data_IF_930146104530
#
_entry.id   IF_930146104530
#
_cell.length_a   1.000
_cell.length_b   1.000
_cell.length_c   1.000
_cell.angle_alpha   90.00
_cell.angle_beta   90.00
_cell.angle_gamma   90.00
#
_symmetry.space_group_name_H-M   'P 1'
#
loop_
_entity.id
_entity.type
_entity.pdbx_description
1 polymer ?
#
# COMPACT_ATOMS: atom_id res chain seq x y z
N UNK A 1 31.51 -49.03 28.38
CA UNK A 1 29.92 -48.45 28.88
C UNK A 1 29.59 -47.33 28.18
N UNK A 2 28.15 -48.29 27.41
CA UNK A 2 27.51 -47.65 26.60
C UNK A 2 26.77 -46.29 27.56
N UNK A 3 26.61 -45.11 27.02
CA UNK A 3 25.97 -44.33 27.05
C UNK A 3 24.69 -43.92 25.96
N UNK A 4 23.48 -44.90 25.87
CA UNK A 4 22.52 -43.74 24.89
C UNK A 4 21.97 -42.57 25.28
N UNK A 5 22.31 -41.73 24.27
CA UNK A 5 21.11 -40.31 24.49
C UNK A 5 20.67 -39.72 23.93
N UNK A 6 19.14 -40.56 24.29
CA UNK A 6 17.82 -40.22 23.76
C UNK A 6 17.54 -39.00 23.53
N UNK A 7 17.22 -39.12 22.12
CA UNK A 7 16.80 -37.88 21.37
C UNK A 7 15.33 -38.02 22.00
N UNK A 8 14.81 -37.45 22.35
CA UNK A 8 13.15 -37.02 23.00
C UNK A 8 12.99 -36.25 21.72
N UNK A 9 11.66 -37.07 20.54
CA UNK A 9 11.29 -36.83 19.58
C UNK A 9 10.39 -36.39 19.98
N UNK A 10 9.91 -35.23 20.25
CA UNK A 10 8.63 -34.53 20.58
C UNK A 10 7.81 -35.08 19.19
N UNK A 11 7.30 -35.48 18.91
CA UNK A 11 6.32 -36.08 18.05
C UNK A 11 5.02 -35.13 18.55
N UNK A 12 4.90 -34.14 17.92
CA UNK A 12 3.64 -33.60 18.06
C UNK A 12 2.26 -34.38 16.97
N UNK A 13 2.07 -35.07 17.96
CA UNK A 13 0.63 -35.99 17.77
C UNK A 13 -0.35 -34.99 17.42
N UNK A 14 -0.48 -33.87 16.48
CA UNK A 14 -1.29 -33.41 16.17
C UNK A 14 -2.80 -34.48 16.43
N UNK A 15 -3.56 -34.38 17.64
CA UNK A 15 -4.57 -35.37 17.25
C UNK A 15 -5.81 -34.35 17.01
N UNK A 16 -5.68 -34.69 15.92
CA UNK A 16 -6.83 -34.66 14.98
C UNK A 16 -7.78 -35.68 15.51
N UNK A 17 -8.58 -35.33 16.54
CA UNK A 17 -9.69 -36.38 17.08
C UNK A 17 -10.69 -35.96 15.75
N UNK A 18 -10.70 -37.14 15.17
CA UNK A 18 -11.71 -37.64 13.85
C UNK A 18 -12.94 -37.28 14.72
N UNK A 19 -14.05 -36.42 13.98
CA UNK A 19 -15.38 -36.20 14.81
C UNK A 19 -16.05 -37.25 14.88
N UNK A 20 -15.76 -38.17 13.66
CA UNK A 20 -16.76 -39.13 13.83
C UNK A 20 -16.96 -40.30 15.14
N UNK A 21 -15.88 -40.15 15.78
CA UNK A 21 -15.92 -40.58 17.47
C UNK A 21 -17.04 -40.43 17.98
N UNK A 22 -17.40 -38.67 17.89
CA UNK A 22 -18.66 -38.09 19.11
C UNK A 22 -19.64 -37.98 17.91
N UNK A 23 -20.33 -38.09 17.49
CA UNK A 23 -21.44 -38.17 16.94
C UNK A 23 -22.45 -39.25 16.52
N UNK A 24 -23.30 -39.16 17.07
CA UNK A 24 -24.38 -39.80 17.18
C UNK A 24 -25.79 -39.71 16.39
N UNK A 25 -26.58 -40.38 15.63
CA UNK A 25 -28.12 -40.31 15.18
C UNK A 25 -28.93 -39.40 16.84
N UNK A 26 -29.20 -37.85 16.05
CA UNK A 26 -30.16 -37.30 16.72
C UNK A 26 -29.13 -36.10 16.66
N UNK A 27 -28.10 -35.75 16.73
CA UNK A 27 -27.52 -34.97 16.95
C UNK A 27 -27.47 -34.10 15.90
N UNK A 28 -27.46 -32.87 16.44
CA UNK A 28 -27.52 -31.39 15.56
C UNK A 28 -25.91 -31.12 14.95
N UNK A 29 -25.94 -31.08 14.16
CA UNK A 29 -24.45 -30.90 13.23
C UNK A 29 -24.78 -29.71 12.38
N UNK A 30 -23.40 -28.98 12.22
CA UNK A 30 -23.38 -28.00 10.52
C UNK A 30 -22.69 -28.79 9.49
N UNK A 31 -22.92 -28.94 8.42
CA UNK A 31 -22.84 -29.33 6.96
C UNK A 31 -22.17 -28.48 6.11
N UNK A 32 -21.10 -28.48 5.21
CA UNK A 32 -21.15 -27.70 4.14
C UNK A 32 -21.94 -27.66 3.07
N UNK A 33 -23.05 -26.54 2.97
CA UNK A 33 -23.90 -26.84 2.06
C UNK A 33 -23.47 -26.23 0.30
N UNK A 34 -22.47 -25.99 0.06
CA UNK A 34 -22.01 -25.43 -1.01
C UNK A 34 -20.88 -25.52 -1.11
N UNK A 35 -20.19 -26.73 -1.61
CA UNK A 35 -18.94 -26.99 -2.02
C UNK A 35 -17.96 -25.65 -2.51
N UNK A 36 -18.34 -24.57 -2.98
CA UNK A 36 -17.85 -23.49 -3.88
C UNK A 36 -18.12 -22.17 -2.86
N UNK A 37 -18.21 -21.95 -1.90
CA UNK A 37 -18.66 -21.50 -0.57
C UNK A 37 -18.29 -21.79 0.60
N UNK A 38 -17.89 -20.83 1.81
CA UNK A 38 -17.45 -21.06 3.13
C UNK A 38 -18.92 -21.55 3.88
N UNK A 39 -20.20 -21.90 3.46
CA UNK A 39 -21.53 -21.64 3.74
C UNK A 39 -21.38 -23.31 4.96
N UNK A 40 -21.77 -22.45 5.90
CA UNK A 40 -22.43 -24.09 7.09
C UNK A 40 -23.55 -24.23 7.05
N UNK A 41 -24.32 -24.71 6.98
CA UNK A 41 -26.13 -25.10 6.85
C UNK A 41 -26.58 -26.20 8.21
N UNK A 42 -27.44 -25.71 9.11
CA UNK A 42 -27.53 -26.76 10.45
C UNK A 42 -28.42 -28.10 9.63
N UNK A 43 -28.58 -28.91 10.17
CA UNK A 43 -29.21 -30.40 10.22
C UNK A 43 -29.22 -31.34 11.21
N UNK A 44 -30.07 -32.25 11.26
CA UNK A 44 -29.73 -33.45 12.06
C UNK A 44 -29.11 -34.88 11.72
N UNK A 45 -27.86 -35.14 12.23
CA UNK A 45 -27.23 -36.90 11.81
C UNK A 45 -28.86 -37.61 12.05
N UNK A 46 -29.00 -38.57 10.61
CA UNK A 46 -29.94 -39.44 10.83
C UNK A 46 -29.33 -40.66 11.10
N UNK A 47 -27.87 -40.82 10.39
CA UNK A 47 -27.67 -42.47 10.23
C UNK A 47 -25.92 -41.89 10.13
N UNK A 48 -25.38 -42.94 10.56
CA UNK A 48 -23.62 -42.92 10.08
C UNK A 48 -23.19 -44.04 9.58
N UNK A 49 -22.92 -44.21 8.65
CA UNK A 49 -22.23 -45.42 8.21
C UNK A 49 -21.21 -45.61 6.85
N UNK A 50 -20.03 -46.48 7.24
CA UNK A 50 -19.07 -46.61 6.43
C UNK A 50 -18.13 -45.12 6.10
N UNK A 51 -18.60 -44.32 7.32
CA UNK A 51 -17.55 -43.38 7.14
C UNK A 51 -18.53 -42.26 6.85
N UNK A 52 -19.53 -42.43 6.16
CA UNK A 52 -20.25 -41.14 5.51
C UNK A 52 -21.42 -40.85 6.75
N UNK A 53 -22.13 -39.36 6.39
CA UNK A 53 -22.65 -38.81 7.84
C UNK A 53 -23.84 -38.93 7.18
N UNK A 54 -25.53 -39.03 6.86
CA UNK A 54 -26.57 -38.68 6.43
C UNK A 54 -27.05 -37.48 7.42
N UNK A 55 -27.38 -36.24 7.21
CA UNK A 55 -27.87 -35.52 7.15
C UNK A 55 -29.17 -34.67 7.19
N UNK A 56 -30.02 -34.62 8.12
CA UNK A 56 -31.40 -34.00 7.29
C UNK A 56 -31.72 -32.91 7.75
N UNK A 57 -31.42 -31.48 7.00
CA UNK A 57 -31.46 -30.35 7.35
C UNK A 57 -32.63 -29.46 7.09
N UNK A 58 -34.28 -30.37 6.60
CA UNK A 58 -35.22 -30.35 6.81
C UNK A 58 -36.44 -31.44 6.74
N UNK A 59 -37.96 -31.11 7.12
CA UNK A 59 -38.86 -31.81 7.59
C UNK A 59 -39.08 -32.58 5.84
N UNK A 60 -38.53 -32.23 4.77
CA UNK A 60 -39.09 -33.11 3.72
C UNK A 60 -38.37 -34.43 3.41
N UNK A 61 -38.52 -35.29 2.77
CA UNK A 61 -37.96 -36.56 2.47
C UNK A 61 -36.94 -36.60 1.38
N UNK A 62 -36.54 -35.83 0.75
CA UNK A 62 -35.53 -35.38 0.05
C UNK A 62 -34.58 -34.03 0.45
N UNK A 63 -34.75 -33.70 1.56
CA UNK A 63 -34.00 -32.51 2.46
C UNK A 63 -32.82 -33.25 3.56
N UNK A 64 -32.01 -34.15 2.66
CA UNK A 64 -30.87 -34.94 3.29
C UNK A 64 -29.90 -34.56 2.09
N UNK A 65 -28.77 -34.29 3.07
CA UNK A 65 -27.55 -34.41 2.61
C UNK A 65 -26.46 -35.40 2.90
N UNK A 66 -25.42 -35.64 2.17
CA UNK A 66 -24.28 -36.48 2.54
C UNK A 66 -22.72 -35.98 2.95
N UNK A 67 -22.20 -35.98 4.24
CA UNK A 67 -21.49 -35.42 4.22
C UNK A 67 -19.88 -36.72 4.84
N UNK A 68 -19.06 -36.16 4.06
CA UNK A 68 -17.81 -37.19 5.01
C UNK A 68 -17.25 -36.25 6.41
N UNK A 69 -16.47 -36.63 6.85
CA UNK A 69 -16.14 -36.35 8.57
C UNK A 69 -15.50 -34.99 8.65
N UNK A 70 -14.68 -34.82 7.43
CA UNK A 70 -14.38 -33.27 7.43
C UNK A 70 -15.52 -32.20 6.75
N UNK A 71 -16.45 -32.73 6.44
CA UNK A 71 -17.47 -31.78 5.91
C UNK A 71 -18.09 -31.45 6.94
N UNK A 72 -18.30 -32.03 7.96
CA UNK A 72 -19.12 -32.02 9.37
C UNK A 72 -18.92 -31.72 10.67
N UNK A 73 -19.52 -30.67 11.32
CA UNK A 73 -18.82 -30.42 12.79
C UNK A 73 -20.19 -30.18 13.56
N UNK A 74 -19.76 -30.69 15.00
CA UNK A 74 -20.81 -29.90 15.82
C UNK A 74 -20.88 -28.51 16.28
N UNK A 75 -22.06 -28.09 15.73
CA UNK A 75 -21.95 -26.33 15.97
C UNK A 75 -21.90 -25.79 17.01
N UNK A 76 -21.25 -25.30 17.44
CA UNK A 76 -20.68 -24.14 18.59
C UNK A 76 -21.95 -23.80 19.47
N UNK A 77 -21.85 -24.31 21.11
CA UNK A 77 -23.25 -24.49 21.63
C UNK A 77 -23.35 -22.82 21.93
N UNK A 78 -24.54 -22.31 21.64
CA UNK A 78 -25.33 -20.70 21.99
C UNK A 78 -24.74 -20.59 23.16
N UNK A 79 -24.43 -19.12 22.72
CA UNK A 79 -24.22 -18.70 24.37
C UNK A 79 -25.21 -18.58 24.82
N UNK A 80 -25.03 -18.93 26.52
CA UNK A 80 -26.33 -19.18 27.66
C UNK A 80 -26.72 -17.33 27.74
N UNK A 81 -28.28 -17.03 28.03
CA UNK A 81 -28.35 -15.76 28.15
C UNK A 81 -27.81 -15.07 29.03
N UNK A 82 -26.99 -15.49 30.23
CA UNK A 82 -26.42 -14.78 31.30
C UNK A 82 -24.76 -14.69 30.22
N UNK A 83 -24.29 -15.55 29.70
CA UNK A 83 -22.77 -15.20 28.56
C UNK A 83 -23.47 -14.05 27.60
N UNK A 84 -24.45 -14.13 27.18
CA UNK A 84 -25.11 -13.08 26.24
C UNK A 84 -24.79 -11.70 26.75
N UNK A 85 -25.37 -11.05 27.79
CA UNK A 85 -25.68 -10.10 29.00
C UNK A 85 -24.44 -10.03 29.28
N UNK A 86 -23.42 -10.64 29.86
CA UNK A 86 -22.12 -10.11 29.83
C UNK A 86 -21.27 -9.92 29.10
N UNK A 87 -21.46 -10.65 27.57
CA UNK A 87 -20.42 -9.45 26.49
C UNK A 87 -21.12 -8.89 26.05
N UNK A 88 -22.89 -8.71 26.02
CA UNK A 88 -22.98 -7.31 25.97
C UNK A 88 -23.29 -6.07 26.63
N UNK A 89 -23.02 -6.27 28.27
CA UNK A 89 -22.02 -4.95 28.85
C UNK A 89 -20.77 -5.15 28.70
N UNK A 90 -20.27 -5.65 28.79
CA UNK A 90 -18.69 -5.61 28.34
C UNK A 90 -18.63 -4.44 26.94
N UNK A 91 -19.76 -5.14 25.81
CA UNK A 91 -18.97 -4.17 24.31
C UNK A 91 -19.78 -2.71 24.43
N UNK A 92 -20.92 -2.35 25.52
CA UNK A 92 -21.33 -1.38 25.86
C UNK A 92 -20.18 -0.48 26.84
N UNK A 93 -19.90 -1.17 28.06
CA UNK A 93 -18.50 -0.46 28.31
C UNK A 93 -17.43 0.41 27.30
N UNK A 94 -17.31 -1.16 26.53
CA UNK A 94 -15.80 -0.59 25.75
C UNK A 94 -16.27 0.41 24.61
N UNK A 95 -16.25 1.46 24.67
CA UNK A 95 -17.07 2.29 23.88
C UNK A 95 -16.00 2.78 22.40
N UNK A 96 -16.86 2.95 22.15
CA UNK A 96 -16.62 3.12 20.05
C UNK A 96 -15.19 3.65 20.16
N UNK A 97 -14.44 4.58 20.55
CA UNK A 97 -12.67 4.90 20.36
C UNK A 97 -12.16 3.74 20.78
N UNK A 98 -12.36 3.22 22.24
CA UNK A 98 -11.77 1.83 22.41
C UNK A 98 -11.66 0.69 21.16
N UNK A 99 -12.71 0.59 21.10
CA UNK A 99 -13.23 -0.15 19.35
C UNK A 99 -11.98 0.11 18.51
N UNK A 100 -12.05 1.68 18.02
CA UNK A 100 -10.82 1.60 16.77
C UNK A 100 -9.51 1.90 17.57
N UNK A 101 -9.37 1.82 18.77
CA UNK A 101 -8.03 1.84 19.51
C UNK A 101 -7.65 0.04 19.12
N UNK A 102 -8.69 -0.95 19.27
CA UNK A 102 -8.19 -2.05 19.48
C UNK A 102 -7.96 -2.54 17.68
N UNK A 103 -8.81 -2.45 16.91
CA UNK A 103 -8.51 -2.54 15.39
C UNK A 103 -7.45 -2.27 14.67
N UNK A 104 -6.80 -1.02 15.18
CA UNK A 104 -5.42 -0.85 14.83
C UNK A 104 -4.67 -1.43 15.30
N UNK A 105 -4.23 -2.25 16.34
CA UNK A 105 -3.28 -3.45 16.55
C UNK A 105 -4.25 -4.84 16.30
N UNK A 106 -5.55 -4.89 16.23
CA UNK A 106 -5.78 -6.28 15.46
C UNK A 106 -5.01 -7.03 14.37
N UNK A 107 -4.75 -6.26 13.42
CA UNK A 107 -3.50 -6.81 12.20
C UNK A 107 -1.90 -7.12 13.35
N UNK A 108 -1.44 -6.81 14.49
CA UNK A 108 -0.48 -7.47 15.01
C UNK A 108 -0.17 -8.54 15.45
N UNK A 109 -2.01 -8.63 16.13
CA UNK A 109 -2.25 -9.98 16.76
C UNK A 109 -2.93 -11.10 15.33
N UNK A 110 -3.06 -10.84 14.72
CA UNK A 110 -3.42 -11.97 14.02
C UNK A 110 -3.64 -11.24 12.14
N UNK A 111 -2.51 -11.50 11.90
CA UNK A 111 -1.93 -10.38 10.61
C UNK A 111 -2.40 -10.79 9.02
N UNK A 112 -2.95 -12.75 9.39
CA UNK A 112 -3.06 -12.97 8.37
C UNK A 112 -4.98 -12.94 8.10
N UNK A 113 -6.01 -12.73 9.70
CA UNK A 113 -7.07 -12.64 9.57
C UNK A 113 -7.38 -10.97 9.49
N UNK A 114 -6.91 -9.63 10.06
CA UNK A 114 -7.19 -8.74 9.86
C UNK A 114 -6.26 -7.75 9.12
N UNK A 115 -7.00 -7.10 8.69
CA UNK A 115 -6.70 -5.96 7.48
C UNK A 115 -6.39 -4.89 8.45
N UNK A 116 -5.19 -4.23 7.87
CA UNK A 116 -4.67 -3.05 8.95
C UNK A 116 -6.15 -2.01 8.65
N UNK A 117 -6.11 -0.99 10.01
CA UNK A 117 -7.71 -0.48 9.91
C UNK A 117 -6.90 1.01 9.84
N UNK A 118 -6.98 1.49 8.84
CA UNK A 118 -6.63 2.95 8.56
C UNK A 118 -6.99 4.07 9.96
N UNK A 119 -6.59 5.21 10.20
CA UNK A 119 -6.61 6.24 11.21
C UNK A 119 -5.83 5.85 12.08
N UNK A 120 -4.55 5.68 11.95
CA UNK A 120 -3.71 6.00 13.15
C UNK A 120 -2.81 7.09 13.57
N UNK A 121 -2.75 7.25 14.89
CA UNK A 121 -2.64 8.97 15.30
C UNK A 121 -0.98 9.11 14.98
N UNK A 122 -0.96 10.26 14.81
CA UNK A 122 0.20 11.07 13.78
C UNK A 122 1.45 12.39 14.76
N UNK A 123 0.69 11.85 15.84
CA UNK A 123 1.24 12.92 17.06
C UNK A 123 1.67 12.11 18.37
N UNK A 124 2.20 12.67 19.66
CA UNK A 124 2.87 11.93 20.55
C UNK A 124 1.60 12.32 21.34
N UNK A 125 0.67 13.13 21.38
CA UNK A 125 -0.43 13.09 22.34
C UNK A 125 -1.55 12.02 21.84
N UNK A 126 -1.96 11.70 20.12
CA UNK A 126 -2.79 10.63 20.09
C UNK A 126 -2.18 9.51 20.27
N UNK A 127 -1.31 9.06 20.22
CA UNK A 127 -0.50 7.76 20.70
C UNK A 127 -1.35 7.57 21.87
N UNK A 128 -0.73 8.88 23.07
CA UNK A 128 -0.97 8.57 24.31
C UNK A 128 -2.08 8.31 24.52
N UNK A 129 -3.44 8.83 24.17
CA UNK A 129 -4.52 8.69 23.98
C UNK A 129 -4.62 7.37 23.76
N UNK A 130 -4.45 6.96 22.45
CA UNK A 130 -4.33 5.88 21.42
C UNK A 130 -4.27 4.41 23.23
N UNK A 131 -2.91 4.40 23.24
CA UNK A 131 -2.24 3.94 24.24
C UNK A 131 -3.13 3.75 25.57
N UNK A 132 -3.82 4.90 26.14
CA UNK A 132 -4.66 4.69 27.52
C UNK A 132 -6.04 4.45 27.38
N UNK A 133 -6.73 4.46 25.82
CA UNK A 133 -7.85 3.74 25.15
C UNK A 133 -7.64 2.33 25.50
N UNK A 134 -6.71 1.84 25.04
CA UNK A 134 -6.89 -0.15 24.89
C UNK A 134 -5.98 0.02 26.62
N UNK A 135 -5.30 0.57 27.14
CA UNK A 135 -5.75 0.21 28.64
C UNK A 135 -5.95 -0.07 29.63
N UNK A 136 -7.31 1.19 29.35
CA UNK A 136 -8.79 1.21 29.76
C UNK A 136 -9.28 -0.46 29.43
N UNK A 137 -8.98 -0.84 28.53
CA UNK A 137 -9.82 -2.32 28.10
C UNK A 137 -9.07 -3.36 28.70
N UNK A 138 -7.99 -3.43 28.94
CA UNK A 138 -7.25 -4.14 29.40
C UNK A 138 -7.18 -4.23 30.67
N UNK A 139 -7.70 -2.96 31.61
CA UNK A 139 -8.15 -3.45 33.11
C UNK A 139 -9.57 -3.72 33.35
N UNK A 140 -10.31 -3.30 32.72
CA UNK A 140 -11.93 -4.11 32.18
C UNK A 140 -11.68 -5.64 31.97
N UNK A 141 -10.61 -5.99 31.31
CA UNK A 141 -10.34 -7.30 31.10
C UNK A 141 -10.06 -7.85 32.16
N UNK A 142 -8.86 -7.36 32.77
CA UNK A 142 -8.76 -7.88 34.09
C UNK A 142 -8.91 -7.75 35.42
N UNK A 143 -9.78 -6.84 35.42
CA UNK A 143 -11.16 -6.26 36.38
C UNK A 143 -12.62 -7.38 36.43
N UNK A 144 -13.37 -6.44 35.94
CA UNK A 144 -14.67 -6.65 36.07
C UNK A 144 -15.32 -7.68 34.83
N UNK A 145 -14.38 -8.14 34.16
CA UNK A 145 -14.66 -9.24 32.66
C UNK A 145 -13.45 -10.04 32.52
N UNK A 146 -13.10 -10.74 33.67
CA UNK A 146 -11.93 -11.29 34.11
C UNK A 146 -12.70 -12.98 33.28
N UNK A 147 -11.80 -13.86 32.24
CA UNK A 147 -12.59 -14.76 31.58
C UNK A 147 -13.32 -14.28 30.08
N UNK A 148 -13.21 -13.23 29.97
CA UNK A 148 -14.16 -13.05 28.64
C UNK A 148 -13.55 -13.85 27.57
N UNK A 149 -15.15 -14.13 26.82
CA UNK A 149 -14.90 -15.54 25.31
C UNK A 149 -15.77 -14.75 24.46
N UNK A 150 -14.51 -14.61 23.52
CA UNK A 150 -15.65 -14.63 22.11
C UNK A 150 -17.51 -14.74 22.06
N UNK A 151 -17.58 -13.99 21.35
CA UNK A 151 -19.11 -15.00 20.94
C UNK A 151 -19.20 -16.06 20.53
N UNK A 152 -19.88 -16.83 20.71
CA UNK A 152 -20.26 -18.14 19.99
C UNK A 152 -20.95 -17.52 18.45
N UNK A 153 -20.02 -18.68 17.13
CA UNK A 153 -20.26 -18.68 16.03
C UNK A 153 -21.80 -18.58 15.91
N UNK A 154 -22.58 -19.09 16.67
CA UNK A 154 -23.66 -19.72 16.18
C UNK A 154 -24.75 -18.53 16.71
N UNK A 155 -24.27 -17.39 17.87
CA UNK A 155 -24.96 -16.15 18.00
C UNK A 155 -25.25 -14.72 17.02
N UNK A 156 -24.38 -14.84 15.89
CA UNK A 156 -24.20 -14.12 14.99
C UNK A 156 -24.55 -15.13 14.07
N UNK A 157 -25.36 -15.05 12.90
CA UNK A 157 -25.21 -15.71 11.50
C UNK A 157 -25.58 -14.67 10.39
N UNK A 158 -25.27 -14.57 9.46
CA UNK A 158 -23.68 -15.55 9.72
C UNK A 158 -22.34 -15.27 10.52
N UNK A 159 -21.36 -15.98 11.01
CA UNK A 159 -21.04 -16.21 12.07
C UNK A 159 -19.59 -14.85 11.97
N UNK A 160 -19.18 -14.17 12.95
CA UNK A 160 -18.39 -13.13 12.62
C UNK A 160 -17.59 -13.71 11.53
N UNK A 161 -17.40 -12.91 10.70
CA UNK A 161 -16.40 -12.66 8.99
C UNK A 161 -15.04 -12.94 9.90
N UNK A 162 -14.50 -13.15 8.68
CA UNK A 162 -12.77 -13.35 8.85
C UNK A 162 -11.98 -12.15 8.73
N UNK A 163 -11.85 -11.46 9.49
CA UNK A 163 -11.83 -9.89 9.17
C UNK A 163 -12.54 -8.93 10.23
N UNK A 164 -13.43 -9.50 10.80
CA UNK A 164 -14.63 -8.98 11.66
C UNK A 164 -14.41 -9.23 13.24
N UNK A 165 -13.09 -8.19 13.59
CA UNK A 165 -13.39 -8.05 15.22
C UNK A 165 -14.83 -7.81 16.04
N UNK A 166 -15.69 -7.38 15.97
CA UNK A 166 -17.09 -6.75 16.59
C UNK A 166 -16.88 -7.82 17.42
N UNK A 167 -17.28 -8.67 17.16
CA UNK A 167 -17.79 -10.24 17.94
C UNK A 167 -17.19 -11.15 18.41
N UNK A 168 -15.49 -10.96 19.16
CA UNK A 168 -14.83 -11.16 18.96
C UNK A 168 -13.62 -10.84 20.43
N UNK A 169 -14.54 -10.71 21.54
CA UNK A 169 -14.31 -9.90 23.04
C UNK A 169 -13.13 -10.59 23.67
N UNK A 170 -13.07 -11.68 23.70
CA UNK A 170 -11.77 -12.63 23.51
C UNK A 170 -10.54 -12.01 23.44
N UNK A 171 -10.54 -11.50 22.36
CA UNK A 171 -9.69 -11.16 21.42
C UNK A 171 -9.23 -9.55 21.40
N UNK A 172 -10.29 -8.71 21.95
CA UNK A 172 -9.99 -7.41 22.58
C UNK A 172 -9.51 -7.44 23.48
N UNK A 173 -9.65 -8.09 25.03
CA UNK A 173 -8.33 -8.50 25.78
C UNK A 173 -7.19 -8.66 25.68
N UNK A 174 -7.09 -10.04 24.54
CA UNK A 174 -5.72 -10.35 23.95
C UNK A 174 -4.93 -9.42 23.33
N UNK A 175 -5.88 -8.53 22.65
CA UNK A 175 -4.77 -7.42 22.26
C UNK A 175 -4.24 -6.28 23.23
N UNK A 176 -5.33 -5.86 23.68
CA UNK A 176 -5.35 -4.83 24.92
C UNK A 176 -4.18 -5.37 26.03
N UNK A 177 -4.05 -6.98 26.33
CA UNK A 177 -2.86 -7.18 27.31
C UNK A 177 -1.55 -7.09 26.37
N UNK A 178 -1.69 -7.48 25.37
CA UNK A 178 -0.33 -7.09 24.61
C UNK A 178 0.10 -5.76 23.62
N UNK A 179 -0.23 -5.12 24.23
CA UNK A 179 -0.29 -3.90 23.69
C UNK A 179 1.08 -3.15 23.76
N UNK A 180 1.77 -3.24 24.80
CA UNK A 180 2.89 -2.67 24.62
C UNK A 180 3.78 -3.65 23.72
N UNK A 181 4.01 -4.58 23.64
CA UNK A 181 4.65 -5.68 22.66
C UNK A 181 4.09 -4.95 21.23
N UNK A 182 2.94 -5.09 21.01
CA UNK A 182 2.89 -4.38 19.74
C UNK A 182 2.96 -3.45 18.83
N UNK A 183 3.02 -1.95 20.35
CA UNK A 183 2.81 -0.73 20.01
C UNK A 183 4.27 -0.20 19.01
N UNK A 184 4.90 -0.98 19.27
CA UNK A 184 6.66 -0.28 18.64
C UNK A 184 6.19 -0.72 16.77
N UNK A 185 5.85 -1.62 16.36
CA UNK A 185 5.51 -2.38 15.17
C UNK A 185 4.47 -1.77 14.23
N UNK A 186 3.33 -1.31 15.64
CA UNK A 186 2.27 -0.79 14.93
C UNK A 186 2.82 0.83 14.46
N UNK A 187 3.37 1.25 15.40
CA UNK A 187 4.33 2.89 15.36
C UNK A 187 4.92 2.76 13.96
N UNK A 188 5.65 1.93 13.65
CA UNK A 188 6.48 2.04 12.24
C UNK A 188 6.00 1.52 11.40
N UNK A 189 4.72 0.76 11.33
CA UNK A 189 4.42 0.52 10.03
C UNK A 189 3.08 1.86 9.68
N UNK A 190 2.95 2.54 10.75
CA UNK A 190 1.80 3.75 10.57
C UNK A 190 3.22 4.57 10.15
N UNK A 191 3.98 5.21 10.26
CA UNK A 191 5.22 5.93 9.64
C UNK A 191 5.54 5.95 8.50
N UNK A 192 5.87 4.36 8.17
CA UNK A 192 5.81 3.79 6.85
C UNK A 192 4.67 4.19 5.93
N UNK A 193 3.05 3.52 6.18
CA UNK A 193 2.15 3.57 5.22
C UNK A 193 1.92 5.47 4.87
N UNK A 194 2.12 5.55 5.81
CA UNK A 194 1.90 7.47 5.59
C UNK A 194 3.01 8.10 4.65
N UNK A 195 4.43 7.62 5.00
CA UNK A 195 5.26 8.23 4.71
C UNK A 195 4.74 8.61 3.22
N UNK A 196 4.85 10.01 2.38
CA UNK A 196 4.85 10.22 0.86
C UNK A 196 6.38 10.24 0.44
N UNK A 197 6.65 8.85 -0.07
CA UNK A 197 7.80 8.30 -0.67
C UNK A 197 7.80 9.51 -2.05
N UNK A 198 8.93 10.45 -1.93
CA UNK A 198 9.08 11.10 -3.13
C UNK A 198 9.80 10.80 -4.40
N UNK A 199 8.70 10.56 -5.17
CA UNK A 199 9.38 10.29 -6.77
C UNK A 199 8.63 8.01 -7.13
N UNK A 200 7.72 8.23 -5.89
CA UNK A 200 7.12 6.93 -6.36
C UNK A 200 6.12 6.72 -7.21
N UNK A 201 5.50 7.22 -7.41
CA UNK A 201 4.65 8.15 -8.75
C UNK A 201 4.85 8.31 -9.97
N UNK A 202 6.15 8.54 -9.94
CA UNK A 202 7.28 9.59 -10.98
C UNK A 202 8.32 8.53 -11.36
N UNK A 203 8.65 7.06 -11.24
CA UNK A 203 8.91 5.81 -11.29
C UNK A 203 8.38 5.31 -11.59
N UNK A 204 6.68 4.97 -11.06
CA UNK A 204 5.91 4.20 -11.91
C UNK A 204 5.30 4.29 -12.53
N UNK A 205 5.04 6.09 -13.40
CA UNK A 205 4.89 6.70 -14.63
C UNK A 205 6.02 6.00 -15.88
N UNK A 206 7.49 6.18 -15.09
CA UNK A 206 8.47 6.19 -16.03
C UNK A 206 8.51 4.37 -16.29
N UNK A 207 8.08 3.75 -15.82
CA UNK A 207 8.28 2.21 -16.09
C UNK A 207 7.24 1.83 -16.80
N UNK A 208 6.13 2.40 -16.53
CA UNK A 208 4.93 2.11 -17.75
C UNK A 208 4.65 2.99 -18.98
N UNK A 209 5.52 4.24 -19.35
CA UNK A 209 5.85 4.91 -20.40
C UNK A 209 6.65 3.72 -21.05
N UNK A 210 5.98 3.85 -22.72
CA UNK A 210 7.25 3.24 -23.44
C UNK A 210 8.44 3.32 -23.92
N UNK A 211 8.49 5.00 -23.91
CA UNK A 211 9.91 5.33 -23.92
C UNK A 211 10.84 5.84 -22.47
N UNK A 212 10.14 4.72 -21.86
CA UNK A 212 10.92 4.86 -20.15
C UNK A 212 11.21 6.17 -20.02
N UNK A 213 10.56 7.28 -20.46
CA UNK A 213 11.06 8.66 -20.05
C UNK A 213 11.18 8.71 -18.51
N UNK A 214 12.39 9.51 -18.34
CA UNK A 214 12.71 9.68 -16.18
C UNK A 214 12.76 11.16 -16.10
N UNK A 215 12.32 11.61 -14.93
CA UNK A 215 12.52 12.70 -14.40
C UNK A 215 13.76 13.26 -13.70
N UNK A 216 14.81 14.09 -13.31
CA UNK A 216 15.67 14.59 -12.72
C UNK A 216 15.65 13.45 -11.66
N UNK A 217 15.12 13.60 -10.75
CA UNK A 217 14.88 13.34 -9.54
C UNK A 217 15.00 11.52 -9.62
N UNK A 218 14.24 11.08 -10.52
CA UNK A 218 14.36 9.34 -10.91
C UNK A 218 15.61 8.85 -11.77
N UNK A 219 16.34 9.66 -12.11
CA UNK A 219 17.34 9.70 -12.75
C UNK A 219 18.72 9.68 -11.55
N UNK A 220 18.75 10.80 -10.97
CA UNK A 220 19.39 10.39 -9.50
C UNK A 220 19.14 8.94 -8.68
N UNK A 221 18.23 9.06 -8.10
CA UNK A 221 17.59 7.66 -7.94
C UNK A 221 18.43 6.53 -8.32
N UNK A 222 18.36 6.39 -9.90
CA UNK A 222 19.08 5.05 -11.02
C UNK A 222 20.25 4.92 -11.10
N UNK A 223 20.85 6.21 -11.08
CA UNK A 223 22.26 6.52 -11.31
C UNK A 223 23.27 6.50 -10.01
N UNK A 224 22.40 7.53 -8.92
CA UNK A 224 23.26 7.97 -8.02
C UNK A 224 22.62 8.03 -6.53
N UNK A 225 22.12 6.14 -6.64
CA UNK A 225 21.06 6.00 -5.21
C UNK A 225 21.53 6.21 -3.95
N UNK A 226 22.49 6.73 -3.24
CA UNK A 226 22.94 6.93 -2.51
C UNK A 226 22.99 8.54 -2.23
N UNK A 227 23.42 9.20 -2.91
CA UNK A 227 22.95 10.48 -3.28
C UNK A 227 21.45 11.26 -3.34
N UNK A 228 20.64 10.35 -3.60
CA UNK A 228 19.38 10.18 -3.66
C UNK A 228 18.96 9.83 -2.52
N UNK A 229 19.18 9.03 -1.50
CA UNK A 229 18.97 8.60 -0.48
C UNK A 229 19.28 10.12 0.78
N UNK A 230 20.24 10.33 0.91
CA UNK A 230 20.88 11.57 1.78
C UNK A 230 19.82 12.85 1.88
N UNK A 231 19.45 13.14 0.35
CA UNK A 231 18.72 13.84 0.07
C UNK A 231 17.15 14.14 0.41
N UNK A 232 16.64 12.44 0.16
CA UNK A 232 15.33 12.58 1.42
C UNK A 232 15.18 12.04 1.98
N UNK A 233 16.20 11.48 2.85
CA UNK A 233 16.19 10.93 4.48
C UNK A 233 16.09 12.26 4.74
N UNK A 234 16.83 13.24 5.04
CA UNK A 234 16.42 14.12 6.22
C UNK A 234 14.63 14.71 6.87
N UNK A 235 13.84 15.08 5.44
CA UNK A 235 12.59 14.98 5.47
C UNK A 235 11.93 13.67 5.83
N UNK A 236 12.60 12.24 5.71
CA UNK A 236 11.69 11.17 6.52
C UNK A 236 12.27 11.25 7.80
N UNK A 237 13.42 11.22 8.23
CA UNK A 237 14.02 10.63 9.33
C UNK A 237 12.73 11.95 10.33
N UNK A 238 12.51 12.83 9.98
CA UNK A 238 12.05 13.99 10.61
C UNK A 238 10.59 13.32 10.28
N UNK A 239 9.46 12.64 9.84
CA UNK A 239 8.58 12.07 9.43
C UNK A 239 8.24 11.06 10.31
N UNK A 240 9.38 10.07 10.34
CA UNK A 240 8.96 9.01 11.49
C UNK A 240 9.33 9.34 12.54
N UNK A 241 10.22 10.35 13.51
CA UNK A 241 9.92 11.04 14.35
C UNK A 241 8.88 11.56 15.08
N UNK A 242 7.92 11.90 14.00
CA UNK A 242 6.29 12.22 14.52
C UNK A 242 5.64 10.91 14.95
N UNK A 243 6.24 10.04 14.59
CA UNK A 243 5.24 8.80 15.64
C UNK A 243 6.45 8.36 16.58
N UNK A 244 7.52 8.79 16.99
CA UNK A 244 8.27 8.22 17.95
C UNK A 244 9.24 6.88 17.51
N UNK A 245 9.46 6.81 16.29
CA UNK A 245 10.47 5.69 15.93
C UNK A 245 11.51 6.15 15.03
N UNK A 246 12.17 5.21 14.73
CA UNK A 246 13.78 5.51 13.76
C UNK A 246 12.97 4.84 12.46
N UNK A 247 13.39 5.60 11.45
CA UNK A 247 12.98 4.86 10.17
C UNK A 247 14.26 3.99 9.74
N UNK A 248 13.62 2.83 9.53
CA UNK A 248 14.35 1.40 8.82
C UNK A 248 15.62 1.83 7.92
N UNK A 249 16.51 1.31 8.01
CA UNK A 249 17.77 1.36 7.30
C UNK A 249 17.11 0.90 5.90
N UNK A 250 16.43 -0.13 5.79
CA UNK A 250 15.71 -0.63 4.85
C UNK A 250 14.48 0.55 3.93
N UNK A 251 14.26 1.37 4.58
CA UNK A 251 13.16 1.89 4.07
C UNK A 251 12.90 2.22 2.09
N UNK A 252 14.47 2.34 2.22
CA UNK A 252 14.70 2.83 0.28
C UNK A 252 14.53 1.76 -0.52
N UNK A 253 14.66 0.46 0.07
CA UNK A 253 15.64 -0.75 -0.65
C UNK A 253 14.21 -0.98 -1.86
N UNK A 254 13.26 -0.67 -1.55
CA UNK A 254 12.14 -1.26 -2.79
C UNK A 254 12.14 -0.32 -3.85
N UNK A 255 12.40 1.13 -3.53
CA UNK A 255 12.22 1.94 -4.08
C UNK A 255 13.54 2.10 -5.25
N UNK A 256 14.62 1.95 -4.80
CA UNK A 256 16.16 1.38 -5.62
C UNK A 256 16.12 0.13 -6.57
N UNK A 257 15.21 -0.63 -5.80
CA UNK A 257 14.75 -2.37 -6.72
C UNK A 257 14.30 -1.90 -8.14
N UNK A 258 12.91 -0.76 -7.61
CA UNK A 258 11.94 -0.53 -9.15
C UNK A 258 12.96 0.32 -9.78
N UNK A 259 14.27 0.94 -8.80
CA UNK A 259 14.65 2.28 -10.17
C UNK A 259 15.67 1.39 -10.98
N UNK A 260 16.09 0.24 -10.17
CA UNK A 260 17.11 -1.08 -10.97
C UNK A 260 16.72 -1.18 -12.19
N UNK A 261 15.44 -1.67 -11.58
CA UNK A 261 14.22 -2.01 -13.04
C UNK A 261 14.24 -1.44 -14.31
N UNK A 262 14.03 0.44 -14.17
CA UNK A 262 13.79 1.08 -14.66
C UNK A 262 15.12 1.11 -15.70
N UNK A 263 16.34 1.55 -15.07
CA UNK A 263 17.57 1.88 -15.76
C UNK A 263 17.81 0.39 -16.75
N UNK A 264 17.94 -0.63 -15.72
CA UNK A 264 17.80 -2.09 -17.16
C UNK A 264 16.76 -1.88 -18.57
N UNK A 265 15.73 -2.01 -18.00
CA UNK A 265 14.86 -1.34 -19.40
C UNK A 265 15.24 -0.23 -20.23
N UNK A 266 15.69 1.19 -19.28
CA UNK A 266 16.51 1.83 -20.30
C UNK A 266 17.92 1.43 -21.09
N UNK A 267 18.71 0.90 -20.53
CA UNK A 267 19.88 0.09 -21.21
C UNK A 267 19.60 -0.66 -22.12
N UNK A 268 18.61 -1.76 -22.49
CA UNK A 268 17.85 -2.00 -23.17
C UNK A 268 17.24 -1.62 -24.72
N UNK A 269 16.45 -0.31 -23.86
CA UNK A 269 15.75 -0.09 -25.20
C UNK A 269 16.68 1.23 -25.92
N UNK A 270 17.58 1.70 -24.77
CA UNK A 270 17.65 3.26 -25.42
C UNK A 270 18.77 3.33 -26.84
N UNK A 271 19.77 2.25 -26.85
CA UNK A 271 20.64 1.78 -27.78
C UNK A 271 19.67 1.88 -29.62
N UNK A 272 18.59 1.32 -29.33
CA UNK A 272 17.90 1.19 -30.41
C UNK A 272 17.03 2.40 -30.92
N UNK A 273 17.27 3.50 -29.98
CA UNK A 273 16.35 4.77 -30.14
C UNK A 273 17.32 5.61 -30.90
N UNK A 274 16.80 6.75 -32.24
CA UNK A 274 17.68 7.48 -32.25
C UNK A 274 17.03 9.46 -32.33
N UNK A 275 17.51 9.80 -32.36
CA UNK A 275 17.15 11.56 -32.07
C UNK A 275 17.16 12.14 -33.59
N UNK A 276 15.79 12.34 -33.79
CA UNK A 276 15.17 12.63 -35.09
C UNK A 276 15.00 13.86 -35.28
N UNK A 277 15.68 14.74 -36.26
CA UNK A 277 15.59 15.72 -36.55
C UNK A 277 14.29 16.48 -37.20
N UNK A 278 13.75 17.29 -36.59
CA UNK A 278 12.32 17.66 -37.69
C UNK A 278 12.81 17.66 -38.82
N UNK A 279 12.22 17.11 -40.00
CA UNK A 279 12.45 18.13 -41.54
C UNK A 279 12.05 19.11 -42.18
N UNK A 280 10.78 19.34 -40.74
CA UNK A 280 10.57 20.89 -40.82
C UNK A 280 10.86 21.80 -39.82
N UNK A 281 11.99 21.03 -39.49
CA UNK A 281 12.70 22.44 -38.98
C UNK A 281 13.59 24.07 -39.88
N UNK A 282 13.12 25.31 -39.94
CA UNK A 282 13.66 26.14 -39.74
C UNK A 282 14.37 25.84 -39.00
N UNK A 283 15.97 26.22 -39.31
CA UNK A 283 16.92 26.52 -38.21
C UNK A 283 17.07 28.11 -37.47
N UNK A 284 16.73 27.95 -36.60
CA UNK A 284 17.29 29.51 -35.89
C UNK A 284 18.40 29.40 -35.20
N UNK A 285 19.37 30.34 -35.17
CA UNK A 285 20.67 30.12 -34.82
C UNK A 285 20.67 30.86 -33.53
N UNK A 286 19.70 31.83 -33.47
CA UNK A 286 19.90 32.65 -32.10
C UNK A 286 19.22 31.45 -30.77
N UNK A 287 17.96 30.81 -31.41
CA UNK A 287 17.24 30.02 -30.29
C UNK A 287 17.70 28.80 -29.95
N UNK A 288 19.22 28.14 -30.83
CA UNK A 288 19.58 27.09 -31.09
C UNK A 288 21.10 27.35 -29.57
N UNK A 289 21.46 28.87 -29.93
CA UNK A 289 22.69 29.03 -29.20
C UNK A 289 21.98 29.21 -27.56
N UNK A 290 20.89 30.08 -27.55
CA UNK A 290 20.62 30.52 -26.17
C UNK A 290 20.10 29.60 -25.81
N UNK A 291 19.25 27.87 -26.16
CA UNK A 291 19.12 26.69 -25.62
C UNK A 291 20.58 25.76 -25.06
N UNK A 292 21.32 26.18 -26.34
CA UNK A 292 22.45 25.30 -25.89
C UNK A 292 23.08 25.68 -24.47
N UNK A 293 23.12 27.19 -24.33
CA UNK A 293 23.61 27.67 -23.09
C UNK A 293 22.36 27.52 -21.86
N UNK A 294 21.34 27.61 -21.60
CA UNK A 294 20.22 27.34 -20.41
C UNK A 294 20.62 26.00 -20.71
N UNK A 295 20.71 24.89 -20.92
CA UNK A 295 20.98 23.50 -20.42
C UNK A 295 22.28 23.38 -19.80
N UNK A 296 23.60 23.96 -20.63
CA UNK A 296 24.74 23.72 -19.77
C UNK A 296 24.90 24.22 -18.37
N UNK A 297 23.90 25.83 -18.60
CA UNK A 297 23.89 26.26 -17.26
C UNK A 297 23.08 25.35 -15.71
N UNK A 298 21.68 24.76 -16.44
CA UNK A 298 21.11 23.96 -15.52
C UNK A 298 21.89 22.84 -15.25
N UNK A 299 22.66 22.38 -16.04
CA UNK A 299 23.38 20.91 -16.03
C UNK A 299 24.45 21.18 -16.34
N UNK A 300 25.60 21.51 -15.20
CA UNK A 300 26.96 21.28 -15.76
C UNK A 300 27.82 20.29 -15.69
N UNK A 301 29.03 20.26 -16.85
CA UNK A 301 29.27 19.44 -17.41
C UNK A 301 28.65 18.27 -18.73
N UNK A 302 27.16 19.18 -19.14
CA UNK A 302 26.41 18.30 -19.86
C UNK A 302 26.93 18.81 -20.97
N UNK A 303 26.80 18.04 -22.47
CA UNK A 303 27.08 18.43 -23.55
C UNK A 303 25.69 18.52 -24.37
N UNK A 304 25.15 20.22 -24.65
CA UNK A 304 24.11 19.84 -26.03
C UNK A 304 24.56 19.27 -27.69
N UNK A 305 24.20 17.99 -27.86
CA UNK A 305 24.48 17.48 -29.45
C UNK A 305 24.25 17.98 -30.38
N UNK A 306 22.50 18.08 -30.17
CA UNK A 306 21.53 18.07 -31.31
C UNK A 306 20.30 19.09 -30.40
N UNK A 307 20.21 19.83 -31.08
CA UNK A 307 18.86 20.55 -31.29
C UNK A 307 17.82 20.87 -32.37
N UNK A 308 16.57 20.15 -32.12
CA UNK A 308 15.44 20.58 -33.42
C UNK A 308 14.75 21.14 -33.41
N UNK A 309 13.94 21.93 -34.03
CA UNK A 309 12.77 22.33 -34.19
C UNK A 309 11.41 21.84 -34.34
N UNK A 310 10.68 22.01 -33.22
CA UNK A 310 9.15 20.93 -33.62
C UNK A 310 8.17 22.37 -34.17
N UNK A 311 8.66 23.70 -34.40
CA UNK A 311 7.44 24.74 -35.09
C UNK A 311 8.72 25.97 -36.03
N UNK A 312 8.34 25.27 -37.58
CA UNK A 312 9.21 26.52 -38.23
C UNK A 312 9.07 27.84 -38.09
N UNK A 313 8.31 28.25 -37.50
CA UNK A 313 8.08 29.35 -36.92
C UNK A 313 7.35 29.80 -35.62
N UNK A 314 7.54 31.29 -35.24
CA UNK A 314 7.07 31.16 -33.78
C UNK A 314 5.63 31.34 -34.28
N UNK A 315 4.98 30.67 -32.97
CA UNK A 315 3.53 30.18 -32.70
C UNK A 315 3.07 31.34 -31.75
N UNK A 316 1.72 32.10 -31.56
CA UNK A 316 1.46 32.69 -30.90
C UNK A 316 0.23 32.28 -30.00
N UNK A 317 0.54 32.40 -28.92
CA UNK A 317 -0.36 31.64 -27.46
C UNK A 317 -1.03 32.95 -27.04
N UNK A 318 -1.98 32.96 -26.76
CA UNK A 318 -3.02 33.40 -25.53
C UNK A 318 -2.37 32.81 -24.18
N UNK A 319 -1.88 33.70 -23.34
CA UNK A 319 -1.33 33.98 -21.85
C UNK A 319 -2.58 34.53 -21.03
N UNK A 320 -3.11 33.85 -20.10
CA UNK A 320 -4.19 34.25 -19.34
C UNK A 320 -3.42 34.51 -17.90
N UNK A 321 -3.27 35.93 -17.45
CA UNK A 321 -2.87 36.59 -16.41
C UNK A 321 -4.09 37.02 -15.47
N UNK A 322 -4.40 36.59 -14.48
CA UNK A 322 -5.65 37.16 -13.25
C UNK A 322 -5.27 38.21 -12.97
N UNK A 323 -5.74 39.20 -13.40
CA UNK A 323 -5.58 40.64 -13.17
C UNK A 323 -6.85 41.21 -11.83
N UNK A 324 -7.93 40.01 -11.37
CA UNK A 324 -8.71 40.93 -10.53
C UNK A 324 -10.18 39.55 -10.49
N UNK A 325 -10.91 39.97 -9.61
CA UNK A 325 -12.03 39.44 -9.26
C UNK A 325 -12.78 40.05 -8.81
N UNK A 326 -13.89 39.53 -9.05
CA UNK A 326 -15.43 40.28 -8.37
C UNK A 326 -16.24 38.99 -8.00
N UNK A 327 -17.66 39.89 -7.54
CA UNK A 327 -18.58 38.23 -6.92
C UNK A 327 -19.28 38.19 -8.34
N UNK A 328 -18.53 37.30 -8.90
CA UNK A 328 -18.74 36.27 -10.04
C UNK A 328 -18.23 36.00 -11.31
N UNK A 329 -16.81 36.80 -11.38
CA UNK A 329 -16.55 36.62 -12.06
C UNK A 329 -15.06 36.70 -12.05
N UNK A 330 -14.04 35.70 -12.72
CA UNK A 330 -12.58 36.21 -12.87
C UNK A 330 -12.16 37.16 -14.25
N UNK A 331 -11.62 38.13 -13.80
CA UNK A 331 -10.50 38.79 -15.11
C UNK A 331 -9.56 38.85 -15.40
N UNK A 332 -9.40 38.37 -16.53
CA UNK A 332 -7.90 38.22 -17.01
C UNK A 332 -7.30 39.18 -17.73
N UNK A 333 -6.28 39.15 -17.86
CA UNK A 333 -5.64 40.05 -18.76
C UNK A 333 -4.56 38.60 -20.22
N UNK A 334 -5.15 39.16 -21.39
CA UNK A 334 -4.82 38.16 -22.06
C UNK A 334 -3.64 38.85 -22.67
N UNK A 335 -2.29 38.03 -22.90
CA UNK A 335 -1.05 38.75 -23.15
C UNK A 335 -0.76 37.34 -24.16
N UNK A 336 -0.45 38.25 -25.67
CA UNK A 336 0.31 37.37 -26.45
C UNK A 336 1.41 36.88 -26.55
N UNK A 337 2.01 35.59 -26.27
CA UNK A 337 2.98 35.08 -26.00
C UNK A 337 3.93 34.55 -27.44
N UNK A 338 4.75 35.26 -28.07
CA UNK A 338 5.22 34.04 -29.68
C UNK A 338 6.38 33.38 -28.64
N UNK A 339 5.92 32.12 -29.20
CA UNK A 339 6.85 30.75 -28.32
C UNK A 339 7.00 29.95 -29.47
N UNK A 340 8.59 29.36 -29.43
CA UNK A 340 9.26 28.19 -30.30
C UNK A 340 9.26 26.84 -29.21
N UNK A 341 8.96 25.75 -29.61
CA UNK A 341 9.42 24.48 -28.96
C UNK A 341 10.15 23.74 -30.10
N UNK A 342 10.71 22.84 -29.22
CA UNK A 342 11.45 21.81 -29.81
C UNK A 342 12.17 20.86 -28.71
N UNK A 343 13.52 20.25 -29.37
CA UNK A 343 13.85 19.17 -28.54
C UNK A 343 15.42 19.35 -28.49
N UNK A 344 16.49 19.04 -27.23
CA UNK A 344 17.97 18.98 -27.88
C UNK A 344 18.05 17.10 -27.47
N UNK A 345 19.06 17.12 -27.98
CA UNK A 345 20.11 16.25 -27.19
C UNK A 345 21.15 16.42 -27.06
N UNK A 346 21.17 16.02 -25.62
CA UNK A 346 22.18 16.20 -24.47
C UNK A 346 23.04 15.13 -23.66
N UNK A 347 24.24 14.89 -24.24
CA UNK A 347 25.31 13.80 -23.31
C UNK A 347 25.35 14.26 -21.56
N UNK A 348 24.57 13.82 -20.57
CA UNK A 348 25.05 14.48 -19.36
C UNK A 348 26.49 13.45 -18.94
N UNK A 349 26.97 14.02 -18.00
CA UNK A 349 28.42 13.91 -17.18
C UNK A 349 27.80 12.14 -16.99
N UNK A 350 28.79 11.28 -16.95
CA UNK A 350 28.71 9.82 -16.08
C UNK A 350 27.67 8.80 -16.12
N UNK A 351 26.60 9.52 -17.67
CA UNK A 351 25.61 8.63 -18.11
C UNK A 351 26.06 8.13 -19.48
N UNK A 352 25.86 6.50 -19.31
CA UNK A 352 25.90 6.22 -21.09
C UNK A 352 25.39 6.99 -21.88
N UNK A 353 24.25 6.91 -21.88
CA UNK A 353 23.06 7.25 -22.95
C UNK A 353 23.10 8.77 -22.87
N UNK A 354 22.30 9.46 -24.07
CA UNK A 354 22.03 10.70 -24.37
C UNK A 354 20.56 10.51 -24.15
N UNK A 355 20.11 11.76 -23.93
CA UNK A 355 18.84 12.15 -23.56
C UNK A 355 18.11 13.16 -24.41
N UNK A 356 17.12 12.97 -24.88
CA UNK A 356 15.75 13.75 -25.85
C UNK A 356 15.12 14.43 -24.80
N UNK A 357 15.59 16.27 -24.54
CA UNK A 357 14.68 17.01 -23.60
C UNK A 357 14.10 18.00 -24.59
N UNK A 358 13.00 18.07 -24.03
CA UNK A 358 11.72 18.69 -24.64
C UNK A 358 12.69 20.47 -24.28
N UNK A 359 12.15 21.32 -24.96
CA UNK A 359 12.37 23.04 -24.06
C UNK A 359 11.43 23.69 -25.20
N UNK A 360 10.97 24.98 -24.83
CA UNK A 360 9.67 25.60 -25.10
C UNK A 360 10.85 27.25 -24.96
N UNK A 361 10.97 27.68 -25.63
CA UNK A 361 10.98 29.45 -25.46
C UNK A 361 10.42 30.44 -25.66
N UNK A 362 10.45 31.39 -25.03
CA UNK A 362 9.55 32.62 -25.56
C UNK A 362 10.23 33.66 -26.06
N UNK A 363 9.60 34.33 -27.04
CA UNK A 363 10.25 35.79 -27.50
C UNK A 363 9.35 37.31 -26.47
N UNK A 364 10.14 37.66 -26.15
CA UNK A 364 9.91 39.01 -25.56
C UNK A 364 10.32 40.10 -25.47
N UNK A 365 9.62 41.02 -25.25
CA UNK A 365 10.57 42.42 -25.27
C UNK A 365 12.01 42.80 -25.17
N UNK A 366 13.00 41.79 -24.25
CA UNK A 366 14.04 42.03 -23.63
C UNK A 366 14.53 40.73 -24.65
N UNK A 367 14.45 40.30 -25.67
CA UNK A 367 14.70 39.19 -25.97
C UNK A 367 14.24 37.39 -25.68
N UNK A 368 15.37 36.75 -26.16
CA UNK A 368 14.56 35.35 -25.42
C UNK A 368 14.41 34.93 -24.18
N UNK A 369 13.33 33.78 -24.12
CA UNK A 369 13.21 33.54 -22.20
C UNK A 369 12.99 32.29 -22.68
N UNK A 370 13.74 31.28 -21.82
CA UNK A 370 13.06 30.13 -21.46
C UNK A 370 11.78 29.70 -20.53
N UNK A 371 10.91 29.33 -21.42
CA UNK A 371 9.59 29.23 -21.22
C UNK A 371 9.44 27.94 -19.91
N UNK A 372 9.99 26.49 -20.75
CA UNK A 372 10.34 25.92 -19.89
C UNK A 372 11.72 24.73 -20.39
N UNK A 373 12.41 24.26 -19.50
CA UNK A 373 13.31 23.26 -20.04
C UNK A 373 13.04 22.05 -19.32
N UNK A 374 12.22 20.60 -20.08
CA UNK A 374 11.99 19.54 -19.40
C UNK A 374 12.72 18.81 -18.24
N UNK A 375 12.89 18.92 -17.07
CA UNK A 375 13.53 17.80 -15.99
C UNK A 375 13.06 16.44 -16.49
N UNK A 376 12.63 16.36 -17.72
CA UNK A 376 12.29 14.74 -18.34
C UNK A 376 12.87 14.39 -19.42
N UNK A 377 13.95 13.45 -19.73
CA UNK A 377 14.60 13.16 -20.57
C UNK A 377 13.82 11.78 -21.07
N UNK A 378 14.06 11.34 -22.25
CA UNK A 378 13.98 10.16 -23.12
C UNK A 378 15.17 10.10 -23.52
N UNK A 379 15.84 8.84 -22.86
CA UNK A 379 17.11 8.17 -23.14
C UNK A 379 17.42 7.62 -24.78
N UNK A 380 18.18 7.65 -25.26
CA UNK A 380 18.79 7.38 -26.65
C UNK A 380 19.90 7.17 -27.06
N UNK A 381 20.62 6.92 -27.77
CA UNK A 381 21.64 6.80 -28.80
C UNK A 381 22.44 8.10 -28.80
N UNK A 382 23.60 8.00 -28.62
CA UNK A 382 24.35 10.03 -28.64
C UNK A 382 24.47 9.92 -30.49
N UNK A 383 23.95 9.10 -31.25
CA UNK A 383 24.32 9.23 -32.49
C UNK A 383 23.62 10.79 -33.61
#
# INVERSE_FOLDING_TARGET
>A
MKYFMSVVLIVMAVVVLNAQDSLKAGDTVEYRCNRDSSGWCRGRVESISGGSINIRWGNMRDQVSMGSSGDVRVPPKPDTPAATAFKDAFAAEVGTFQRIALRIFAHYYAPNEFSWAGGTPTTPAGWQELMSHIASVDALCKGKYRGMTNRSPSAAWPGPRKGDLDARFGEWCTIADKRLAYEPRVRADAASSMAIMPGEDDLKRSLEYQDNRALDDIQLLMYEPEKWKVQQSGKLEAHFATYGVVMPPTFFDKMIERSAELKAKIEQGAPARSFEMSAASARDAAVETFIKSKFITEYPGSQVLKASHSYPKWVKRESLSLVGSGTGYKLYKVEYNTYKRGWVLMKMPNRPFCQAREWVVGQGSKGLVAVSTSSQGTFMSCQ
#
